data_IF_394762743716
#
_entry.id   IF_394762743716
#
_cell.length_a   1.000
_cell.length_b   1.000
_cell.length_c   1.000
_cell.angle_alpha   90.00
_cell.angle_beta   90.00
_cell.angle_gamma   90.00
#
_symmetry.space_group_name_H-M   'P 1'
#
loop_
_entity.id
_entity.type
_entity.pdbx_description
1 polymer ?
#
# COMPACT_ATOMS: atom_id res chain seq x y z
N UNK A 1 -26.48 -4.76 5.05
CA UNK A 1 -26.67 -6.26 4.59
C UNK A 1 -25.51 -6.94 5.69
N UNK A 2 -26.08 -8.55 6.26
CA UNK A 2 -25.12 -9.42 7.05
C UNK A 2 -24.84 -10.40 6.07
N UNK A 3 -23.47 -10.40 5.90
CA UNK A 3 -22.86 -11.36 4.75
C UNK A 3 -22.79 -12.91 5.46
N UNK A 4 -23.67 -13.62 4.72
CA UNK A 4 -24.06 -15.16 5.06
C UNK A 4 -22.33 -15.94 5.08
N UNK A 5 -21.97 -16.62 5.78
CA UNK A 5 -21.09 -17.01 5.57
C UNK A 5 -20.94 -18.40 6.79
N UNK A 6 -20.75 -19.85 5.27
CA UNK A 6 -21.03 -21.31 5.70
C UNK A 6 -20.08 -21.28 6.34
N UNK A 7 -19.89 -21.42 7.89
CA UNK A 7 -18.59 -22.19 8.65
C UNK A 7 -18.42 -23.45 8.30
N UNK A 8 -17.03 -23.73 7.98
CA UNK A 8 -17.07 -25.07 7.41
C UNK A 8 -15.90 -25.72 8.88
N UNK A 9 -15.72 -27.07 9.61
CA UNK A 9 -15.09 -27.55 11.33
C UNK A 9 -13.82 -27.45 10.10
N UNK A 10 -12.63 -27.12 10.97
CA UNK A 10 -11.54 -27.57 10.47
C UNK A 10 -11.02 -26.34 9.23
N UNK A 11 -12.01 -25.28 8.52
CA UNK A 11 -11.02 -24.70 7.99
C UNK A 11 -10.51 -23.27 8.31
N UNK A 12 -9.27 -22.99 8.15
CA UNK A 12 -8.83 -21.68 8.16
C UNK A 12 -9.93 -20.56 7.59
N UNK A 13 -10.13 -19.65 8.29
CA UNK A 13 -10.88 -18.17 8.20
C UNK A 13 -9.75 -17.28 8.44
N UNK A 14 -9.32 -16.55 7.80
CA UNK A 14 -8.67 -14.84 8.20
C UNK A 14 -9.16 -14.03 8.19
N UNK A 15 -9.36 -12.73 8.88
CA UNK A 15 -9.61 -11.48 9.40
C UNK A 15 -9.23 -10.45 9.19
N UNK A 16 -9.37 -9.20 8.86
CA UNK A 16 -8.43 -8.16 8.66
C UNK A 16 -9.54 -6.86 9.03
N UNK A 17 -8.77 -5.77 10.19
CA UNK A 17 -9.73 -4.96 10.97
C UNK A 17 -9.01 -3.78 10.17
N UNK A 18 -8.92 -2.55 9.92
CA UNK A 18 -8.82 -1.22 9.58
C UNK A 18 -9.21 -0.03 10.55
N UNK A 19 -8.31 0.75 10.73
CA UNK A 19 -9.00 1.17 11.74
C UNK A 19 -8.27 3.29 11.16
N UNK A 20 -9.09 3.97 11.01
CA UNK A 20 -8.80 5.40 10.76
C UNK A 20 -8.96 6.51 11.22
N UNK A 21 -8.70 7.61 11.90
CA UNK A 21 -9.15 8.98 12.34
C UNK A 21 -10.01 9.19 10.99
N UNK A 22 -11.35 9.89 11.77
CA UNK A 22 -12.45 10.63 10.62
C UNK A 22 -13.21 11.48 11.13
N UNK A 23 -11.93 13.24 10.86
CA UNK A 23 -11.80 13.99 11.29
C UNK A 23 -11.61 14.02 12.77
N UNK A 24 -11.66 14.73 13.74
CA UNK A 24 -11.27 14.88 14.84
C UNK A 24 -11.77 13.92 15.70
N UNK A 25 -13.08 13.86 16.25
CA UNK A 25 -13.69 13.20 16.92
C UNK A 25 -13.78 11.64 16.46
N UNK A 26 -13.47 11.29 15.65
CA UNK A 26 -14.69 9.94 15.03
C UNK A 26 -13.38 8.79 14.79
N UNK A 27 -13.32 7.91 14.75
CA UNK A 27 -12.55 6.52 14.10
C UNK A 27 -13.28 5.55 12.99
N UNK A 28 -13.09 6.28 11.85
CA UNK A 28 -13.79 4.84 10.89
C UNK A 28 -13.14 3.37 10.92
N UNK A 29 -13.93 2.48 10.95
CA UNK A 29 -13.57 1.10 11.14
C UNK A 29 -14.01 0.35 9.65
N UNK A 30 -13.07 -0.55 8.94
CA UNK A 30 -13.95 -1.68 7.71
C UNK A 30 -13.17 -2.96 8.35
N UNK A 31 -13.72 -4.13 8.19
CA UNK A 31 -13.72 -5.38 8.60
C UNK A 31 -13.78 -6.17 7.56
N UNK A 32 -13.08 -6.89 6.93
CA UNK A 32 -12.85 -8.02 6.01
C UNK A 32 -12.69 -9.48 6.60
N UNK A 33 -13.19 -9.96 5.70
CA UNK A 33 -13.18 -11.90 5.70
C UNK A 33 -12.35 -12.18 4.52
N UNK A 34 -11.79 -13.15 4.64
CA UNK A 34 -11.06 -13.74 3.54
C UNK A 34 -11.68 -14.83 3.42
N UNK A 35 -12.37 -15.18 2.26
CA UNK A 35 -13.20 -16.40 1.94
C UNK A 35 -12.60 -17.31 1.40
N UNK A 36 -12.45 -18.37 2.07
CA UNK A 36 -11.52 -20.02 2.26
C UNK A 36 -12.30 -20.62 0.32
N UNK A 37 -11.53 -20.96 -0.59
CA UNK A 37 -11.75 -20.93 -1.82
C UNK A 37 -11.77 -20.31 -3.03
N UNK A 38 -12.05 -18.55 -3.02
CA UNK A 38 -12.76 -17.70 -3.48
C UNK A 38 -11.27 -17.19 -3.94
N UNK A 39 -10.55 -17.14 -2.61
CA UNK A 39 -8.65 -16.81 -2.81
C UNK A 39 -9.38 -15.45 -2.68
N UNK A 40 -10.14 -14.61 -2.17
CA UNK A 40 -10.03 -13.08 -2.34
C UNK A 40 -10.86 -12.60 -0.34
N UNK A 41 -10.04 -11.82 -0.35
CA UNK A 41 -10.92 -10.87 0.99
C UNK A 41 -12.32 -10.30 0.40
N UNK A 42 -12.91 -10.12 1.12
CA UNK A 42 -13.94 -9.93 1.27
C UNK A 42 -14.72 -9.02 2.16
N UNK A 43 -15.13 -7.52 1.91
CA UNK A 43 -15.74 -6.58 2.52
C UNK A 43 -16.39 -6.71 3.29
N UNK A 44 -16.62 -6.43 4.71
CA UNK A 44 -17.97 -7.03 5.50
C UNK A 44 -18.98 -5.74 5.90
N UNK A 45 -17.95 -4.69 6.68
CA UNK A 45 -19.14 -3.65 7.23
C UNK A 45 -17.67 -2.45 7.15
N UNK A 46 -18.06 -1.27 6.70
CA UNK A 46 -17.54 -0.09 7.07
C UNK A 46 -18.49 0.83 7.90
N UNK A 47 -18.05 1.39 9.39
CA UNK A 47 -18.76 2.08 10.10
C UNK A 47 -17.74 3.27 10.73
N UNK A 48 -18.56 4.89 11.45
CA UNK A 48 -17.33 5.25 11.63
C UNK A 48 -18.39 5.75 13.29
N UNK A 49 -17.72 6.04 13.94
CA UNK A 49 -17.99 6.07 15.62
C UNK A 49 -17.25 7.19 16.14
N UNK A 50 -17.80 8.20 17.83
CA UNK A 50 -17.39 8.67 18.11
C UNK A 50 -16.32 7.99 19.37
N UNK A 51 -14.75 8.34 18.73
CA UNK A 51 -13.96 7.55 19.61
C UNK A 51 -12.47 8.65 19.80
N UNK A 52 -12.81 9.66 19.26
CA UNK A 52 -11.46 10.74 19.82
C UNK A 52 -10.54 10.79 18.78
N UNK A 53 -10.81 9.87 17.78
CA UNK A 53 -9.70 9.62 16.42
C UNK A 53 -8.74 8.39 17.21
N UNK A 54 -9.16 7.75 18.27
CA UNK A 54 -8.20 6.76 18.51
C UNK A 54 -8.54 5.53 17.67
N UNK A 55 -7.16 5.19 17.36
CA UNK A 55 -7.20 3.06 16.88
C UNK A 55 -7.38 2.54 17.75
N UNK A 56 -7.42 1.13 16.93
CA UNK A 56 -7.73 -0.16 17.61
C UNK A 56 -6.64 0.30 19.40
N UNK A 57 -7.23 -0.37 20.23
CA UNK A 57 -6.89 -0.88 21.17
C UNK A 57 -7.33 -2.11 22.10
N UNK A 58 -7.22 -2.70 22.91
CA UNK A 58 -7.34 -4.11 23.35
C UNK A 58 -7.61 -5.35 22.47
N UNK A 59 -7.04 -5.41 21.84
CA UNK A 59 -7.54 -6.86 20.44
C UNK A 59 -8.28 -8.13 21.45
N UNK A 60 -9.38 -8.48 21.10
CA UNK A 60 -10.02 -9.68 21.96
C UNK A 60 -10.61 -10.62 20.60
N UNK A 61 -10.86 -11.58 20.90
CA UNK A 61 -11.24 -12.83 20.23
C UNK A 61 -12.09 -13.58 21.33
N UNK A 62 -12.99 -14.02 20.37
CA UNK A 62 -14.24 -14.92 21.45
C UNK A 62 -14.59 -15.75 20.53
N UNK A 63 -15.49 -16.52 21.30
CA UNK A 63 -16.05 -17.64 20.59
C UNK A 63 -17.53 -18.07 21.49
N UNK A 64 -18.67 -17.69 20.69
CA UNK A 64 -20.05 -17.18 21.68
C UNK A 64 -20.73 -17.87 20.97
N UNK A 65 -22.09 -18.37 21.19
CA UNK A 65 -23.11 -19.26 20.67
C UNK A 65 -24.50 -18.02 20.88
N UNK A 66 -24.62 -17.37 19.52
CA UNK A 66 -26.14 -16.71 19.67
C UNK A 66 -27.47 -16.80 19.68
N UNK A 67 -27.51 -18.25 19.47
CA UNK A 67 -28.88 -19.05 19.26
C UNK A 67 -29.84 -19.27 20.07
N UNK A 68 -29.30 -19.31 21.42
CA UNK A 68 -30.45 -19.11 22.24
C UNK A 68 -31.60 -20.11 22.15
N UNK A 69 -30.96 -21.22 21.82
CA UNK A 69 -32.18 -22.30 21.59
C UNK A 69 -31.93 -23.33 22.40
N UNK A 70 -31.08 -23.64 23.55
CA UNK A 70 -30.80 -24.52 24.49
C UNK A 70 -29.79 -25.78 24.06
N UNK A 71 -30.32 -26.32 23.47
CA UNK A 71 -29.57 -27.32 22.38
C UNK A 71 -28.22 -26.92 21.80
N UNK A 72 -27.93 -25.35 21.64
CA UNK A 72 -26.67 -25.60 20.69
C UNK A 72 -25.57 -25.19 22.33
N UNK A 73 -26.01 -25.05 23.27
CA UNK A 73 -25.46 -24.99 24.67
C UNK A 73 -24.83 -26.18 25.50
N UNK A 74 -25.64 -27.28 24.76
CA UNK A 74 -25.13 -28.97 25.18
C UNK A 74 -23.98 -29.06 24.07
N UNK A 75 -23.08 -27.84 23.29
CA UNK A 75 -22.37 -28.91 21.93
C UNK A 75 -21.36 -28.00 22.44
N UNK A 76 -20.13 -28.39 22.02
CA UNK A 76 -19.02 -28.05 22.37
C UNK A 76 -18.46 -26.75 21.09
N UNK A 77 -18.11 -25.69 21.67
CA UNK A 77 -17.82 -24.82 20.69
C UNK A 77 -16.16 -24.48 20.88
N UNK A 78 -15.30 -24.82 19.81
CA UNK A 78 -14.31 -24.63 19.95
C UNK A 78 -13.73 -23.68 18.52
N UNK A 79 -12.73 -22.42 19.15
CA UNK A 79 -12.39 -21.92 17.98
C UNK A 79 -10.44 -22.02 18.11
N UNK A 80 -9.84 -21.75 16.80
CA UNK A 80 -8.14 -22.13 17.30
C UNK A 80 -7.42 -20.92 16.77
N UNK A 81 -7.04 -19.83 17.48
CA UNK A 81 -6.75 -18.83 17.35
C UNK A 81 -5.12 -18.47 16.98
N UNK A 82 -4.60 -17.68 16.07
CA UNK A 82 -3.07 -17.63 15.30
C UNK A 82 -3.01 -16.94 14.51
N UNK A 83 -1.69 -16.52 13.89
CA UNK A 83 -0.72 -15.98 13.25
C UNK A 83 -1.44 -14.57 13.14
N UNK A 84 -1.84 -14.14 14.05
CA UNK A 84 -2.22 -12.64 14.65
C UNK A 84 -1.00 -11.34 14.44
N UNK A 85 -1.26 -10.73 13.79
CA UNK A 85 -0.63 -9.78 13.40
C UNK A 85 -1.04 -8.12 13.94
N UNK A 86 -0.23 -7.12 14.41
CA UNK A 86 -0.69 -5.54 14.41
C UNK A 86 -0.04 -4.67 13.42
N UNK A 87 -1.03 -3.66 12.63
CA UNK A 87 0.72 -2.51 12.48
C UNK A 87 0.51 -1.36 13.47
N UNK A 88 1.44 -1.34 14.09
CA UNK A 88 1.28 -0.32 15.30
C UNK A 88 2.28 0.71 14.70
N UNK A 89 1.06 2.28 15.05
CA UNK A 89 1.16 3.34 14.64
C UNK A 89 2.62 3.93 15.85
N UNK A 90 3.70 3.92 15.36
CA UNK A 90 4.75 4.03 15.91
C UNK A 90 5.58 5.69 15.23
N UNK A 91 5.76 6.51 16.30
CA UNK A 91 6.36 7.67 16.28
C UNK A 91 7.26 7.66 14.96
N UNK A 92 7.93 6.73 14.55
CA UNK A 92 8.79 6.70 13.82
C UNK A 92 8.78 5.82 12.58
N UNK A 93 7.81 4.89 12.67
CA UNK A 93 7.35 3.95 11.14
C UNK A 93 6.05 3.02 11.45
N UNK A 94 5.31 2.63 10.39
CA UNK A 94 4.33 1.84 10.79
C UNK A 94 4.96 0.19 10.44
N UNK A 95 5.64 -0.23 11.93
CA UNK A 95 5.80 -1.72 12.36
C UNK A 95 4.91 -2.79 12.42
N UNK A 96 4.98 -3.81 11.86
CA UNK A 96 4.16 -5.09 12.28
C UNK A 96 4.75 -5.50 13.48
N UNK A 97 4.06 -5.95 14.13
CA UNK A 97 3.91 -6.57 15.64
C UNK A 97 3.59 -7.65 15.45
N UNK A 98 3.99 -9.48 15.92
CA UNK A 98 2.92 -10.56 15.93
C UNK A 98 2.03 -10.32 17.32
N UNK A 99 1.19 -11.24 17.27
CA UNK A 99 0.21 -11.08 18.45
C UNK A 99 0.78 -12.26 18.76
N UNK A 100 1.55 -12.94 19.76
CA UNK A 100 2.29 -14.21 20.43
C UNK A 100 1.32 -14.60 21.84
N UNK A 101 0.60 -13.72 22.44
CA UNK A 101 0.45 -13.66 24.31
C UNK A 101 -1.04 -13.83 23.97
N UNK A 102 -2.00 -14.34 24.00
CA UNK A 102 -3.37 -14.10 24.93
C UNK A 102 -3.56 -14.14 26.11
N UNK A 103 -4.35 -12.92 26.97
CA UNK A 103 -4.95 -13.05 28.23
C UNK A 103 -6.44 -13.73 28.19
N UNK A 104 -6.28 -15.08 28.61
CA UNK A 104 -7.72 -15.24 29.18
C UNK A 104 -9.01 -14.72 29.74
N UNK A 105 -9.84 -14.25 29.77
CA UNK A 105 -11.07 -13.08 30.66
C UNK A 105 -12.33 -13.44 30.03
N UNK A 106 -13.08 -13.26 31.01
CA UNK A 106 -14.36 -13.70 31.22
C UNK A 106 -15.05 -12.45 31.73
N UNK A 107 -16.67 -12.02 31.61
CA UNK A 107 -17.17 -11.08 31.92
C UNK A 107 -17.38 -11.53 33.70
N UNK A 108 -17.92 -10.77 34.20
CA UNK A 108 -18.65 -10.46 35.47
C UNK A 108 -19.24 -11.70 36.25
N UNK A 109 -19.94 -12.63 34.60
CA UNK A 109 -20.79 -13.67 35.16
C UNK A 109 -20.31 -14.97 35.58
N UNK A 110 -20.70 -16.08 36.15
CA UNK A 110 -19.87 -16.97 36.49
C UNK A 110 -19.95 -17.93 35.37
N UNK A 111 -19.11 -17.83 34.80
CA UNK A 111 -19.32 -19.13 33.51
C UNK A 111 -18.06 -20.15 34.13
N UNK A 112 -18.85 -21.04 34.07
CA UNK A 112 -18.00 -22.73 34.15
C UNK A 112 -17.76 -23.56 33.11
N UNK A 113 -18.44 -22.85 31.96
CA UNK A 113 -18.09 -24.20 30.67
C UNK A 113 -17.20 -23.46 29.59
N UNK A 114 -16.29 -23.02 30.24
CA UNK A 114 -15.19 -21.81 29.37
C UNK A 114 -13.84 -22.69 29.35
N UNK A 115 -12.90 -22.37 29.02
CA UNK A 115 -11.28 -23.29 28.87
C UNK A 115 -10.39 -22.42 27.93
N UNK A 116 -9.47 -22.10 27.66
CA UNK A 116 -8.60 -21.65 26.59
C UNK A 116 -7.16 -22.37 27.08
N UNK A 117 -6.72 -22.29 26.14
CA UNK A 117 -5.25 -23.18 26.16
C UNK A 117 -4.65 -23.32 24.90
N UNK A 118 -3.21 -23.39 24.69
CA UNK A 118 -2.37 -23.68 23.46
C UNK A 118 -2.58 -25.09 22.90
N UNK A 119 -2.63 -25.14 21.32
CA UNK A 119 -2.42 -26.12 20.87
C UNK A 119 -1.98 -25.83 19.51
N UNK A 120 -0.49 -26.66 19.64
CA UNK A 120 0.60 -26.58 18.06
C UNK A 120 1.10 -25.13 18.82
N UNK A 121 1.05 -24.25 16.96
CA UNK A 121 0.76 -22.70 17.06
C UNK A 121 -0.31 -21.51 17.56
N UNK A 122 -0.99 -22.27 18.07
CA UNK A 122 -2.45 -21.86 17.90
C UNK A 122 -2.80 -21.50 19.91
N UNK A 123 -3.77 -20.50 19.88
CA UNK A 123 -4.59 -20.44 21.37
C UNK A 123 -6.00 -20.87 20.77
N UNK A 124 -6.70 -21.89 21.59
CA UNK A 124 -7.74 -22.26 21.57
C UNK A 124 -9.21 -21.35 22.42
N UNK A 125 -10.04 -21.07 22.23
CA UNK A 125 -10.96 -20.55 23.32
C UNK A 125 -12.44 -22.09 23.22
N UNK A 126 -12.63 -22.26 23.77
CA UNK A 126 -13.81 -22.68 24.32
C UNK A 126 -14.67 -23.21 25.09
N UNK A 127 -16.13 -22.86 24.76
CA UNK A 127 -17.60 -23.07 25.58
C UNK A 127 -18.45 -23.84 25.19
N UNK A 128 -19.46 -24.11 26.05
CA UNK A 128 -20.56 -25.27 25.62
C UNK A 128 -20.09 -26.28 26.49
N UNK A 129 -21.68 -27.25 26.44
CA UNK A 129 -21.41 -28.38 27.19
C UNK A 129 -20.84 -28.27 28.60
N UNK A 130 -20.15 -30.18 28.95
CA UNK A 130 -19.39 -30.01 30.43
C UNK A 130 -17.89 -29.69 30.21
N UNK A 131 -17.73 -28.42 29.27
CA UNK A 131 -16.33 -28.04 29.38
C UNK A 131 -15.96 -27.62 30.85
N UNK A 132 -14.58 -27.83 31.16
CA UNK A 132 -14.01 -27.40 32.51
C UNK A 132 -12.70 -26.71 31.70
N UNK A 133 -12.24 -25.43 32.81
CA UNK A 133 -11.10 -25.01 33.04
C UNK A 133 -9.90 -25.93 33.12
N UNK A 134 -9.53 -26.49 32.22
CA UNK A 134 -8.30 -27.36 32.63
C UNK A 134 -6.78 -26.89 32.29
N UNK A 135 -7.38 -26.06 31.22
CA UNK A 135 -5.80 -25.41 30.81
C UNK A 135 -5.69 -24.10 31.35
N UNK A 136 -5.23 -22.93 30.51
CA UNK A 136 -5.30 -21.54 30.96
C UNK A 136 -6.07 -20.97 32.14
N UNK A 137 -5.98 -20.76 33.00
CA UNK A 137 -6.56 -20.23 34.51
C UNK A 137 -7.01 -18.82 34.11
N UNK A 138 -8.27 -19.00 34.44
CA UNK A 138 -9.29 -17.39 34.15
C UNK A 138 -8.37 -16.20 34.93
N UNK A 139 -7.83 -15.00 33.78
CA UNK A 139 -7.42 -14.37 34.44
C UNK A 139 -5.78 -14.34 33.97
N UNK A 140 -4.92 -15.61 33.34
CA UNK A 140 -3.60 -15.41 33.34
C UNK A 140 -3.39 -15.46 31.51
N UNK A 141 -1.87 -15.82 30.97
CA UNK A 141 -2.02 -15.67 29.77
C UNK A 141 -1.28 -17.03 29.28
N UNK A 142 -1.18 -16.78 27.83
CA UNK A 142 -0.39 -17.78 27.16
C UNK A 142 0.20 -17.35 25.89
N UNK A 143 1.26 -18.06 25.63
CA UNK A 143 2.09 -17.18 25.02
C UNK A 143 2.47 -18.27 23.81
N UNK A 144 2.84 -18.18 22.29
CA UNK A 144 3.03 -18.53 21.41
C UNK A 144 4.51 -18.44 21.14
N UNK A 145 5.24 -19.19 20.45
CA UNK A 145 6.66 -19.10 19.88
C UNK A 145 6.60 -18.09 18.64
N UNK A 146 7.83 -17.16 18.61
CA UNK A 146 7.53 -15.97 17.51
C UNK A 146 8.59 -16.24 16.41
N UNK A 147 9.36 -17.51 16.60
CA UNK A 147 10.22 -17.70 15.01
C UNK A 147 9.73 -18.11 13.94
N UNK A 148 10.02 -17.15 12.87
CA UNK A 148 10.00 -17.48 11.27
C UNK A 148 8.49 -17.08 11.01
N UNK A 149 8.02 -16.05 11.88
CA UNK A 149 6.21 -15.59 11.37
C UNK A 149 6.46 -14.42 10.40
N UNK A 150 5.93 -14.24 9.69
CA UNK A 150 5.79 -13.05 8.53
C UNK A 150 4.31 -12.58 8.55
N UNK A 151 4.03 -11.44 8.70
CA UNK A 151 3.20 -10.49 8.50
C UNK A 151 2.63 -11.12 6.81
N UNK A 152 1.09 -10.51 6.98
CA UNK A 152 -0.22 -11.46 5.71
C UNK A 152 0.32 -10.12 4.06
N UNK A 153 0.66 -10.96 3.35
CA UNK A 153 1.23 -10.01 2.32
C UNK A 153 -0.09 -9.61 1.13
N UNK A 154 -1.28 -10.38 1.72
CA UNK A 154 -2.07 -10.43 1.00
C UNK A 154 -3.76 -9.73 0.80
N UNK A 155 -3.23 -8.59 2.21
CA UNK A 155 -4.17 -8.21 3.31
C UNK A 155 -4.66 -7.07 1.72
N UNK A 156 -6.76 -7.38 2.32
CA UNK A 156 -7.14 -6.12 1.14
C UNK A 156 -6.96 -4.81 1.78
N UNK A 157 -7.20 -3.85 0.32
CA UNK A 157 -6.82 -2.46 0.65
C UNK A 157 -7.94 -1.85 1.69
N UNK A 158 -7.22 -1.32 2.56
CA UNK A 158 -7.81 -0.36 3.39
C UNK A 158 -9.24 0.55 3.02
N UNK A 159 -10.62 0.19 3.71
CA UNK A 159 -11.19 1.29 3.34
C UNK A 159 -11.95 1.10 1.83
N UNK A 160 -11.58 0.14 1.13
CA UNK A 160 -12.01 -0.28 -0.55
C UNK A 160 -13.07 -0.62 -0.24
N UNK A 161 -14.44 -0.45 -0.14
CA UNK A 161 -15.43 -0.38 0.01
C UNK A 161 -16.02 -0.68 -1.75
N UNK A 162 -15.27 -0.54 -2.68
CA UNK A 162 -15.67 -0.74 -3.95
C UNK A 162 -15.98 0.84 -4.62
N UNK A 163 -16.43 1.72 -3.57
CA UNK A 163 -16.77 3.18 -4.07
C UNK A 163 -15.88 4.16 -4.81
N UNK A 164 -14.36 3.97 -5.13
CA UNK A 164 -14.14 4.26 -5.38
C UNK A 164 -14.42 4.33 -6.92
N UNK A 165 -15.41 5.38 -7.79
CA UNK A 165 -15.63 5.33 -8.67
C UNK A 165 -14.45 5.63 -9.81
N UNK A 166 -14.39 4.78 -10.87
CA UNK A 166 -13.07 4.17 -12.03
C UNK A 166 -13.53 5.71 -12.79
N UNK A 167 -14.23 6.46 -12.59
CA UNK A 167 -14.15 7.45 -13.41
C UNK A 167 -14.07 8.84 -13.08
N UNK A 168 -13.37 8.78 -11.56
CA UNK A 168 -13.60 10.14 -11.34
C UNK A 168 -12.05 10.80 -10.48
N UNK A 169 -11.42 9.90 -9.77
CA UNK A 169 -10.20 10.12 -9.18
C UNK A 169 -8.97 9.32 -9.75
N UNK A 170 -8.18 9.70 -10.17
CA UNK A 170 -6.47 8.41 -10.06
C UNK A 170 -5.80 8.96 -9.63
N UNK A 171 -5.10 7.98 -8.52
CA UNK A 171 -4.23 8.15 -7.90
C UNK A 171 -2.85 7.54 -8.47
N UNK A 172 -1.82 8.43 -8.45
CA UNK A 172 -0.41 8.32 -8.96
C UNK A 172 0.28 8.05 -8.25
N UNK A 173 0.96 6.90 -7.31
CA UNK A 173 2.29 6.86 -6.76
C UNK A 173 3.81 6.86 -7.52
N UNK A 174 4.47 7.78 -6.78
CA UNK A 174 5.85 7.78 -7.37
C UNK A 174 6.84 7.42 -6.22
N UNK A 175 7.56 6.29 -6.49
CA UNK A 175 8.27 6.04 -5.19
C UNK A 175 9.49 5.05 -5.63
N UNK A 176 10.93 5.70 -5.30
CA UNK A 176 12.21 4.87 -5.21
C UNK A 176 12.31 3.52 -4.82
N UNK A 177 12.37 2.61 -4.86
CA UNK A 177 12.00 1.51 -3.59
C UNK A 177 13.77 0.85 -3.12
N UNK A 178 14.57 1.23 -4.14
CA UNK A 178 16.26 1.10 -4.11
C UNK A 178 16.12 -0.68 -4.13
N UNK A 179 15.75 -1.00 -5.16
CA UNK A 179 15.95 -2.48 -5.36
C UNK A 179 15.11 -3.81 -4.29
N UNK A 180 14.69 -2.68 -3.44
CA UNK A 180 13.99 -3.44 -2.41
C UNK A 180 14.54 -3.63 -0.76
N UNK A 181 15.24 -2.48 -1.27
CA UNK A 181 16.68 -3.07 0.09
C UNK A 181 16.18 -1.08 1.24
N UNK A 182 15.77 -2.07 2.22
CA UNK A 182 15.17 -0.98 3.57
C UNK A 182 16.83 -0.11 3.87
N UNK A 183 16.39 0.57 5.22
CA UNK A 183 17.89 1.58 5.27
C UNK A 183 18.20 0.36 6.37
N UNK A 184 17.27 -0.63 6.99
CA UNK A 184 18.33 -1.56 7.76
C UNK A 184 19.02 -2.43 6.96
N UNK A 185 19.53 -1.98 5.66
CA UNK A 185 20.40 -3.53 4.29
C UNK A 185 19.87 -4.16 4.08
N UNK A 186 18.52 -4.32 4.75
CA UNK A 186 17.56 -6.04 4.48
C UNK A 186 16.54 -5.50 3.21
N UNK A 187 17.20 -6.37 1.95
CA UNK A 187 16.57 -6.58 0.76
C UNK A 187 15.04 -7.28 0.94
N UNK A 188 14.08 -6.71 1.07
CA UNK A 188 13.05 -7.46 1.12
C UNK A 188 11.75 -6.63 0.25
N UNK A 189 11.27 -7.02 -0.89
CA UNK A 189 10.30 -6.79 -1.67
C UNK A 189 9.19 -6.77 -1.21
N UNK A 190 9.01 -7.52 -0.21
CA UNK A 190 7.73 -7.23 0.11
C UNK A 190 7.12 -6.55 1.25
N UNK A 191 7.89 -5.51 1.74
CA UNK A 191 7.85 -4.27 2.50
C UNK A 191 7.19 -3.13 1.16
N UNK A 192 7.94 -2.52 0.74
CA UNK A 192 7.61 -2.01 -0.93
C UNK A 192 6.12 -1.92 -1.42
N UNK A 193 5.95 -3.84 -1.61
CA UNK A 193 3.90 -4.28 -1.75
C UNK A 193 3.50 -4.16 -0.77
N UNK A 194 3.46 -4.10 0.53
CA UNK A 194 3.15 -3.81 1.68
C UNK A 194 2.61 -2.19 1.30
N UNK A 195 3.59 -1.60 1.46
CA UNK A 195 3.21 0.26 1.06
C UNK A 195 2.71 0.60 -0.43
N UNK A 196 2.87 0.18 -1.00
CA UNK A 196 1.97 0.00 -2.08
C UNK A 196 0.31 -0.31 -2.27
N UNK A 197 0.47 -1.36 -1.57
CA UNK A 197 -1.39 -1.99 -1.03
C UNK A 197 -2.15 -0.79 -0.40
N UNK A 198 -1.59 -0.79 0.62
CA UNK A 198 -2.15 0.27 1.78
C UNK A 198 -1.93 1.89 1.23
N UNK A 199 -1.57 2.18 0.28
CA UNK A 199 -1.82 3.34 -0.61
C UNK A 199 -2.41 3.61 -1.39
N UNK A 200 -2.88 2.03 -1.62
CA UNK A 200 -3.93 2.03 -3.18
C UNK A 200 -3.70 2.69 -4.56
N UNK A 201 -2.69 3.26 -4.59
CA UNK A 201 -2.75 3.70 -6.28
C UNK A 201 -3.28 2.89 -7.46
N UNK A 202 -3.63 3.76 -8.16
CA UNK A 202 -4.22 2.80 -9.63
C UNK A 202 -2.78 2.93 -10.76
N UNK A 203 -2.07 4.18 -10.04
CA UNK A 203 -0.66 3.86 -10.85
C UNK A 203 0.15 3.77 -10.07
N UNK A 204 1.58 3.05 -10.31
CA UNK A 204 2.87 3.26 -9.87
C UNK A 204 4.08 3.71 -11.09
N UNK A 205 4.65 4.53 -10.67
CA UNK A 205 6.16 5.03 -11.18
C UNK A 205 6.70 4.64 -10.21
N UNK A 206 7.40 3.43 -10.38
CA UNK A 206 8.56 2.67 -9.47
C UNK A 206 10.20 3.10 -9.80
N UNK A 207 10.94 3.22 -8.91
CA UNK A 207 12.57 3.67 -9.40
C UNK A 207 13.64 2.78 -9.01
N UNK A 208 14.64 2.31 -9.08
CA UNK A 208 15.36 1.58 -8.89
C UNK A 208 14.80 -0.19 -8.54
N UNK A 209 14.16 -0.45 -9.77
CA UNK A 209 14.14 -1.73 -10.10
C UNK A 209 14.80 -2.75 -10.70
N UNK A 210 15.28 -3.66 -9.78
CA UNK A 210 15.95 -5.11 -10.20
C UNK A 210 14.85 -6.24 -11.47
N UNK A 211 15.92 -6.45 -12.15
CA UNK A 211 15.14 -7.63 -12.76
C UNK A 211 16.18 -8.58 -13.21
N UNK A 212 16.04 -9.57 -12.21
CA UNK A 212 16.82 -10.76 -12.56
C UNK A 212 18.38 -10.72 -12.05
N UNK A 213 18.37 -10.07 -11.00
CA UNK A 213 19.55 -9.34 -10.73
C UNK A 213 20.16 -10.39 -9.01
N UNK A 214 21.04 -10.66 -9.11
CA UNK A 214 21.71 -11.44 -7.68
C UNK A 214 21.41 -10.64 -6.67
N UNK A 215 21.85 -9.76 -6.22
CA UNK A 215 21.79 -9.11 -5.37
C UNK A 215 20.13 -8.64 -4.50
N UNK A 216 19.18 -8.91 -5.26
CA UNK A 216 17.89 -8.68 -5.16
C UNK A 216 16.97 -10.12 -5.30
N UNK A 217 17.98 -11.21 -5.20
CA UNK A 217 17.34 -12.94 -5.10
C UNK A 217 16.86 -13.36 -6.14
N UNK A 218 17.65 -12.53 -7.61
CA UNK A 218 17.08 -12.68 -9.46
C UNK A 218 16.04 -13.01 -9.30
N UNK A 219 14.85 -11.90 -8.41
CA UNK A 219 13.25 -11.73 -8.18
C UNK A 219 13.34 -10.77 -9.71
N UNK A 220 12.08 -10.85 -10.88
CA UNK A 220 11.92 -9.84 -11.53
C UNK A 220 11.08 -8.91 -10.56
N UNK A 221 11.08 -8.04 -9.95
CA UNK A 221 10.58 -7.17 -9.32
C UNK A 221 9.35 -6.40 -9.66
N UNK A 222 9.41 -5.89 -10.81
CA UNK A 222 8.37 -5.24 -11.51
C UNK A 222 6.84 -6.41 -11.49
N UNK A 223 7.19 -7.38 -11.97
CA UNK A 223 6.30 -8.75 -11.97
C UNK A 223 6.06 -9.24 -10.54
N UNK A 224 6.74 -9.49 -9.92
CA UNK A 224 6.61 -9.99 -8.23
C UNK A 224 5.27 -8.94 -7.54
N UNK A 225 6.07 -7.41 -7.63
CA UNK A 225 5.30 -6.59 -7.18
C UNK A 225 3.58 -6.53 -7.62
N UNK A 226 3.59 -6.44 -8.72
CA UNK A 226 2.48 -6.60 -9.61
C UNK A 226 1.84 -7.78 -9.25
N UNK A 227 2.16 -8.90 -8.34
CA UNK A 227 1.32 -10.08 -8.25
C UNK A 227 1.12 -9.87 -7.08
N UNK A 228 1.70 -8.88 -6.10
CA UNK A 228 2.13 -8.92 -4.84
C UNK A 228 0.36 -8.01 -4.47
N UNK A 229 0.86 -6.32 -5.54
CA UNK A 229 -0.21 -5.42 -5.08
C UNK A 229 -1.25 -5.57 -5.66
N UNK A 230 -1.70 -6.56 -6.76
CA UNK A 230 -2.68 -6.63 -7.93
C UNK A 230 -3.11 -5.71 -9.04
N UNK A 231 -2.05 -5.28 -9.16
CA UNK A 231 -1.92 -4.33 -10.39
C UNK A 231 -1.59 -5.10 -11.51
N UNK A 232 -2.99 -5.52 -12.42
CA UNK A 232 -2.67 -6.48 -13.82
C UNK A 232 -2.16 -5.83 -14.76
N UNK A 233 -1.75 -4.93 -14.97
CA UNK A 233 -0.82 -4.67 -15.78
C UNK A 233 0.95 -3.50 -15.29
N UNK A 234 1.95 -4.22 -15.79
CA UNK A 234 2.94 -3.81 -15.41
C UNK A 234 4.27 -4.13 -16.92
N UNK A 235 5.19 -2.94 -16.83
CA UNK A 235 6.20 -2.87 -17.45
C UNK A 235 7.58 -2.46 -16.59
N UNK A 236 8.53 -3.05 -17.34
CA UNK A 236 10.09 -3.20 -16.68
C UNK A 236 10.27 -2.16 -17.95
N UNK A 237 11.80 -0.96 -17.78
CA UNK A 237 12.01 -0.64 -18.56
C UNK A 237 14.22 -0.31 -18.35
N UNK A 238 14.62 -0.97 -18.49
CA UNK A 238 15.91 -1.14 -18.18
C UNK A 238 16.94 0.14 -18.47
N UNK A 239 17.74 0.14 -17.60
CA UNK A 239 18.33 1.61 -17.64
C UNK A 239 20.15 0.68 -18.97
N UNK A 240 20.36 -0.07 -17.56
CA UNK A 240 21.42 -1.25 -18.26
C UNK A 240 21.47 -2.20 -17.81
N UNK A 241 22.46 -3.12 -18.47
CA UNK A 241 22.55 -4.80 -17.47
C UNK A 241 23.79 -4.68 -16.91
N UNK A 242 23.05 -5.67 -15.40
CA UNK A 242 23.80 -5.43 -14.07
C UNK A 242 23.78 -6.48 -13.55
N UNK A 243 24.60 -7.35 -12.76
CA UNK A 243 24.95 -8.60 -12.23
C UNK A 243 23.86 -10.20 -12.75
N UNK A 244 23.93 -9.94 -14.10
CA UNK A 244 23.73 -11.20 -14.94
C UNK A 244 21.98 -11.31 -14.92
N UNK A 245 21.64 -9.67 -14.54
CA UNK A 245 20.19 -9.20 -14.83
C UNK A 245 19.87 -7.81 -15.23
N UNK A 246 19.18 -7.00 -14.99
CA UNK A 246 19.09 -5.66 -15.57
C UNK A 246 18.77 -4.96 -14.31
N UNK A 247 19.02 -3.57 -14.60
CA UNK A 247 18.74 -2.91 -14.08
C UNK A 247 18.05 -1.36 -14.39
N UNK A 248 16.99 -0.64 -13.60
CA UNK A 248 16.04 0.38 -14.11
C UNK A 248 14.83 0.60 -13.45
N UNK A 249 13.72 1.27 -14.28
CA UNK A 249 12.58 1.32 -13.46
C UNK A 249 11.33 0.66 -13.81
N UNK A 250 10.23 0.88 -13.15
CA UNK A 250 9.02 0.28 -13.33
C UNK A 250 7.48 1.01 -13.67
N UNK A 251 6.64 0.71 -14.50
CA UNK A 251 5.42 1.10 -14.42
C UNK A 251 4.62 -0.31 -14.07
N UNK A 252 3.62 -0.08 -12.77
CA UNK A 252 2.36 -0.75 -12.04
C UNK A 252 1.28 -0.30 -12.75
N UNK A 253 -0.04 -0.60 -13.11
CA UNK A 253 -0.88 -0.27 -13.14
C UNK A 253 -2.37 -1.07 -12.90
N UNK A 254 -3.31 -0.62 -12.59
CA UNK A 254 -4.62 -1.07 -12.79
C UNK A 254 -5.20 -0.92 -13.73
N UNK A 255 -4.91 0.20 -15.39
CA UNK A 255 -5.40 0.15 -16.41
C UNK A 255 -4.18 -0.39 -17.40
N UNK A 256 -4.60 -0.78 -18.66
CA UNK A 256 -4.35 -1.08 -19.66
C UNK A 256 -2.99 -0.12 -20.19
N UNK A 257 -1.77 -0.61 -20.69
CA UNK A 257 -0.86 0.37 -20.59
C UNK A 257 -0.27 0.39 -22.52
N UNK A 258 -0.88 1.54 -22.80
CA UNK A 258 -0.42 1.28 -24.59
C UNK A 258 1.21 2.37 -24.45
N UNK A 259 1.22 2.55 -26.58
CA UNK A 259 2.54 3.11 -26.73
C UNK A 259 3.66 3.41 -25.84
N UNK A 260 4.12 2.27 -25.37
CA UNK A 260 4.88 1.76 -24.65
C UNK A 260 6.17 2.23 -25.46
N UNK A 261 7.00 3.15 -24.65
CA UNK A 261 8.55 3.63 -25.22
C UNK A 261 9.46 3.03 -24.27
N UNK A 262 10.15 2.37 -24.24
CA UNK A 262 11.26 2.76 -23.05
C UNK A 262 12.51 3.87 -23.58
N UNK A 263 12.34 4.91 -23.64
CA UNK A 263 13.05 6.48 -24.10
C UNK A 263 14.84 6.20 -23.67
N UNK A 264 15.84 6.04 -24.03
CA UNK A 264 16.96 6.52 -23.47
C UNK A 264 17.48 7.75 -23.22
N UNK A 265 17.61 8.08 -22.46
CA UNK A 265 17.81 9.62 -22.57
C UNK A 265 19.35 9.58 -22.76
N UNK A 266 19.80 10.94 -22.87
CA UNK A 266 21.29 11.66 -23.52
C UNK A 266 22.32 11.04 -22.49
N UNK A 267 23.51 10.16 -22.52
CA UNK A 267 24.57 9.71 -22.72
C UNK A 267 25.04 10.44 -21.09
N UNK A 268 25.75 9.63 -19.92
CA UNK A 268 26.08 10.30 -18.74
C UNK A 268 27.08 9.17 -17.89
N UNK A 269 27.47 9.56 -16.65
CA UNK A 269 28.38 8.37 -16.61
C UNK A 269 27.23 7.08 -16.38
N UNK A 270 26.04 6.92 -16.01
CA UNK A 270 25.30 5.94 -15.84
C UNK A 270 24.26 6.31 -17.16
N UNK A 271 24.08 5.18 -17.81
CA UNK A 271 23.11 5.31 -18.79
C UNK A 271 21.66 5.23 -17.97
N UNK A 272 20.65 6.13 -17.92
CA UNK A 272 19.38 6.25 -18.24
C UNK A 272 18.35 6.30 -18.95
N UNK A 273 17.57 6.18 -18.91
CA UNK A 273 16.15 5.59 -19.48
C UNK A 273 14.88 6.18 -18.81
N UNK A 274 13.70 6.84 -19.40
CA UNK A 274 12.54 6.98 -19.54
C UNK A 274 11.48 6.30 -19.85
N UNK A 275 10.65 5.11 -18.85
CA UNK A 275 9.10 4.62 -19.29
C UNK A 275 8.09 5.72 -20.15
N UNK A 276 7.73 5.62 -21.17
CA UNK A 276 7.04 6.69 -21.50
C UNK A 276 5.57 5.73 -21.82
N UNK A 277 4.60 6.25 -21.51
CA UNK A 277 3.35 5.23 -21.46
C UNK A 277 1.92 5.74 -22.13
N UNK A 278 0.71 5.40 -22.87
CA UNK A 278 0.02 6.06 -22.67
C UNK A 278 -1.07 4.68 -21.45
N UNK A 279 -1.89 5.73 -20.79
CA UNK A 279 -2.51 4.75 -19.70
C UNK A 279 -4.30 5.28 -19.92
N UNK A 280 -4.49 3.73 -20.27
CA UNK A 280 -5.97 3.95 -20.98
C UNK A 280 -7.13 3.76 -19.77
N UNK A 281 -7.45 4.81 -18.99
CA UNK A 281 -8.16 5.35 -18.38
C UNK A 281 -9.40 5.59 -19.37
N UNK A 282 -11.21 6.00 -18.93
CA UNK A 282 -11.57 6.54 -19.20
C UNK A 282 -11.55 7.87 -20.17
N UNK A 283 -11.01 8.60 -19.76
CA UNK A 283 -9.37 9.90 -20.19
C UNK A 283 -7.97 9.65 -20.42
N UNK A 284 -8.12 9.08 -21.52
CA UNK A 284 -6.78 8.71 -21.49
C UNK A 284 -5.71 9.78 -21.48
N UNK A 285 -4.16 9.58 -20.89
CA UNK A 285 -3.40 10.25 -20.37
C UNK A 285 -1.84 9.69 -20.65
N UNK A 286 -0.61 10.13 -21.06
CA UNK A 286 0.48 10.06 -21.21
C UNK A 286 1.16 10.08 -20.12
N UNK A 287 1.95 8.89 -19.82
CA UNK A 287 2.82 8.86 -18.21
C UNK A 287 4.36 9.21 -18.60
N UNK A 288 5.71 9.60 -18.25
CA UNK A 288 6.65 9.42 -18.11
C UNK A 288 7.05 9.02 -16.57
N UNK A 289 7.57 8.08 -16.13
CA UNK A 289 8.33 7.33 -15.20
C UNK A 289 9.79 8.43 -15.64
N UNK A 290 9.93 9.03 -14.55
CA UNK A 290 11.65 9.63 -14.38
C UNK A 290 12.47 9.10 -13.69
N UNK A 291 13.93 8.63 -13.73
CA UNK A 291 15.03 9.04 -12.64
C UNK A 291 15.96 9.73 -12.93
N UNK A 292 16.09 10.61 -12.76
CA UNK A 292 17.11 11.61 -13.63
C UNK A 292 18.48 11.71 -12.34
N UNK A 293 19.82 11.65 -13.26
CA UNK A 293 21.20 11.87 -12.32
C UNK A 293 22.21 11.93 -13.90
N UNK A 294 23.30 12.64 -13.16
CA UNK A 294 24.02 12.80 -11.46
C UNK A 294 24.55 13.91 -11.44
N UNK A 295 24.92 15.01 -12.78
CA UNK A 295 24.96 16.77 -12.52
C UNK A 295 24.06 17.51 -13.04
N UNK A 296 23.68 18.50 -12.27
CA UNK A 296 23.03 19.27 -12.80
C UNK A 296 22.74 19.27 -14.68
N UNK A 297 23.87 19.36 -15.49
CA UNK A 297 23.63 19.51 -16.49
C UNK A 297 23.19 18.21 -17.34
N UNK A 298 23.73 16.95 -16.77
CA UNK A 298 23.01 15.63 -17.29
C UNK A 298 21.63 15.64 -16.78
N UNK A 299 21.13 16.16 -15.49
CA UNK A 299 19.90 16.17 -15.71
C UNK A 299 18.88 17.25 -16.33
N UNK A 300 19.87 18.54 -16.82
CA UNK A 300 19.06 19.48 -17.70
C UNK A 300 18.60 18.39 -19.20
N UNK A 301 19.76 18.05 -19.74
CA UNK A 301 19.37 17.16 -21.11
C UNK A 301 18.42 15.93 -21.12
N UNK A 302 18.50 15.66 -20.06
CA UNK A 302 17.51 14.07 -19.62
C UNK A 302 16.03 14.76 -19.60
N UNK A 303 16.07 15.96 -18.63
CA UNK A 303 14.63 16.33 -18.12
C UNK A 303 14.27 17.21 -19.76
N UNK A 304 15.36 17.49 -20.67
CA UNK A 304 14.70 18.28 -21.78
C UNK A 304 14.51 17.18 -22.75
N UNK A 305 14.97 16.16 -23.04
CA UNK A 305 14.55 14.80 -23.74
C UNK A 305 12.88 14.58 -23.37
N UNK A 306 12.93 14.21 -22.22
CA UNK A 306 11.41 13.58 -21.83
C UNK A 306 10.39 15.01 -22.15
N UNK A 307 10.51 16.14 -21.93
CA UNK A 307 9.87 17.34 -21.76
C UNK A 307 9.59 17.22 -23.56
N UNK A 308 10.68 16.96 -24.63
CA UNK A 308 10.23 17.37 -25.89
C UNK A 308 9.87 15.98 -26.32
N UNK A 309 9.72 15.05 -26.16
CA UNK A 309 8.93 13.19 -26.09
C UNK A 309 7.86 13.46 -25.70
N UNK A 310 7.00 14.38 -25.01
CA UNK A 310 6.06 14.26 -24.54
C UNK A 310 5.20 15.44 -25.43
N UNK A 311 6.15 16.46 -25.78
CA UNK A 311 5.42 17.41 -26.75
C UNK A 311 4.70 16.96 -28.02
N UNK A 312 4.32 16.13 -28.57
CA UNK A 312 3.70 15.39 -29.50
C UNK A 312 2.54 15.08 -29.15
N UNK A 313 1.00 15.32 -29.84
CA UNK A 313 0.04 15.36 -29.57
C UNK A 313 -0.24 16.14 -28.05
N UNK A 314 0.07 17.24 -27.95
CA UNK A 314 -0.70 18.00 -26.86
C UNK A 314 -2.02 18.04 -26.38
N UNK A 315 -3.10 17.31 -27.69
CA UNK A 315 -4.73 17.25 -26.78
C UNK A 315 -4.44 16.30 -26.15
N UNK A 316 -3.59 15.05 -25.25
CA UNK A 316 -3.56 14.55 -24.60
C UNK A 316 -3.05 14.95 -23.19
N UNK A 317 -3.60 15.19 -22.37
CA UNK A 317 -2.71 15.42 -20.77
C UNK A 317 -1.35 14.67 -20.76
N UNK A 318 -0.37 14.97 -20.37
CA UNK A 318 0.35 14.53 -19.82
C UNK A 318 1.37 14.19 -18.03
N UNK A 319 1.05 13.14 -17.82
CA UNK A 319 1.90 13.05 -16.55
C UNK A 319 3.12 12.79 -16.21
N UNK A 320 3.95 13.41 -15.49
CA UNK A 320 5.57 13.01 -15.19
C UNK A 320 6.06 12.73 -13.42
N UNK A 321 6.36 11.56 -13.15
CA UNK A 321 6.34 10.65 -11.96
C UNK A 321 7.89 10.36 -11.73
N UNK A 322 8.42 11.10 -10.67
CA UNK A 322 9.45 10.06 -10.76
C UNK A 322 10.74 11.07 -9.53
N UNK A 323 11.63 10.59 -9.62
CA UNK A 323 12.97 11.17 -8.52
C UNK A 323 13.75 12.10 -9.80
N UNK A 324 13.41 13.22 -9.57
CA UNK A 324 14.43 14.11 -10.21
C UNK A 324 16.09 14.54 -10.01
N UNK A 325 16.33 14.04 -8.98
CA UNK A 325 17.37 14.82 -8.23
C UNK A 325 17.76 15.78 -8.29
N UNK A 326 16.99 16.75 -8.17
CA UNK A 326 16.61 18.40 -8.25
C UNK A 326 15.81 18.97 -7.24
N UNK A 327 16.07 19.80 -6.47
CA UNK A 327 15.66 20.63 -5.80
C UNK A 327 14.35 21.52 -6.16
N UNK A 328 13.99 21.92 -5.60
CA UNK A 328 12.69 22.90 -6.15
C UNK A 328 12.85 24.62 -6.71
N UNK A 329 12.68 25.29 -7.49
CA UNK A 329 13.40 26.28 -8.32
C UNK A 329 14.59 25.39 -8.73
N UNK A 330 15.18 24.59 -8.94
CA UNK A 330 16.23 24.16 -10.06
C UNK A 330 16.19 24.82 -11.44
N UNK A 331 17.08 24.34 -12.46
CA UNK A 331 17.44 25.06 -13.98
C UNK A 331 16.69 23.74 -14.47
N UNK A 332 16.53 22.58 -13.54
CA UNK A 332 15.90 21.30 -14.23
C UNK A 332 14.37 21.70 -13.82
N UNK A 333 14.01 22.16 -13.07
CA UNK A 333 11.79 21.93 -12.75
C UNK A 333 11.78 23.58 -13.72
N UNK A 334 12.73 24.03 -14.01
CA UNK A 334 12.24 25.86 -15.04
C UNK A 334 11.78 25.38 -16.09
N UNK A 335 12.81 24.07 -16.49
CA UNK A 335 11.76 23.13 -17.74
C UNK A 335 10.85 23.00 -18.08
N UNK A 336 9.91 22.98 -16.69
CA UNK A 336 8.42 22.72 -16.64
C UNK A 336 7.66 23.85 -16.53
N UNK A 337 7.88 25.17 -16.38
CA UNK A 337 7.46 26.50 -16.04
C UNK A 337 5.59 25.92 -16.63
N UNK A 338 5.36 25.90 -17.47
CA UNK A 338 4.09 25.43 -18.13
C UNK A 338 2.77 24.17 -17.46
N UNK A 339 3.94 23.02 -16.82
CA UNK A 339 3.42 22.03 -15.66
C UNK A 339 2.58 22.39 -15.03
N UNK A 340 1.70 22.32 -14.12
CA UNK A 340 1.22 22.16 -12.96
C UNK A 340 2.21 21.04 -11.58
N UNK A 341 3.03 21.88 -10.93
CA UNK A 341 3.60 21.11 -10.00
C UNK A 341 2.65 21.55 -8.64
N UNK A 342 1.77 20.26 -8.10
CA UNK A 342 1.48 20.80 -6.66
C UNK A 342 2.25 20.75 -5.52
N UNK A 343 1.47 21.82 -4.40
CA UNK A 343 2.55 21.81 -3.43
C UNK A 343 2.21 20.30 -2.60
N UNK A 344 3.20 20.23 -1.87
CA UNK A 344 3.10 19.20 -0.89
C UNK A 344 2.87 19.62 0.75
N UNK A 345 2.33 20.71 0.66
CA UNK A 345 2.45 21.27 2.03
C UNK A 345 3.53 21.21 2.26
N UNK A 346 3.40 21.53 4.32
CA UNK A 346 4.82 21.40 5.13
C UNK A 346 5.23 20.46 4.79
N UNK A 347 4.66 19.06 5.26
CA UNK A 347 6.25 18.06 5.39
C UNK A 347 6.27 18.07 3.60
N UNK A 348 6.54 17.95 2.89
CA UNK A 348 7.10 18.05 1.62
C UNK A 348 8.67 17.38 0.88
N UNK A 349 9.40 17.09 1.89
CA UNK A 349 10.92 16.47 1.80
C UNK A 349 10.67 14.98 1.74
N UNK A 350 11.42 14.25 1.06
CA UNK A 350 10.96 13.18 -0.22
C UNK A 350 12.05 12.62 0.49
N UNK A 351 13.78 13.11 0.88
CA UNK A 351 14.50 12.02 0.61
C UNK A 351 15.62 13.00 2.21
N UNK A 352 16.48 12.29 2.69
CA UNK A 352 16.01 10.49 3.03
C UNK A 352 14.69 10.44 3.53
N UNK A 353 14.63 9.42 3.74
CA UNK A 353 13.40 9.11 4.71
C UNK A 353 13.60 9.01 6.08
N UNK A 354 14.37 8.85 6.67
CA UNK A 354 15.04 8.66 7.85
C UNK A 354 15.21 10.22 8.70
N UNK A 355 15.77 11.20 7.98
CA UNK A 355 15.91 12.67 8.12
C UNK A 355 15.76 13.77 7.23
N UNK A 356 14.27 13.57 6.80
CA UNK A 356 14.14 14.51 5.33
C UNK A 356 14.87 16.17 5.66
N UNK A 357 15.93 16.08 4.51
CA UNK A 357 16.25 17.44 4.25
C UNK A 357 16.10 18.01 2.92
N UNK A 358 15.73 17.08 2.13
CA UNK A 358 15.44 16.91 0.49
C UNK A 358 13.88 17.01 -0.28
N UNK A 359 13.45 18.05 -0.66
CA UNK A 359 12.66 17.75 -1.80
C UNK A 359 12.79 17.19 -2.93
N UNK A 360 13.35 16.15 -3.82
CA UNK A 360 13.50 15.63 -5.07
C UNK A 360 12.51 14.65 -6.14
N UNK A 361 11.20 14.23 -5.31
CA UNK A 361 10.43 13.48 -5.63
C UNK A 361 9.21 14.34 -6.40
N UNK A 362 8.92 14.13 -7.81
CA UNK A 362 7.85 14.66 -7.69
C UNK A 362 6.97 14.50 -8.49
N UNK A 363 5.34 14.51 -8.86
CA UNK A 363 4.58 14.30 -9.68
C UNK A 363 4.08 15.24 -10.63
N UNK A 364 4.07 15.71 -11.89
CA UNK A 364 3.59 16.98 -12.03
C UNK A 364 2.41 16.71 -13.59
N UNK A 365 1.73 17.22 -13.91
CA UNK A 365 0.89 17.48 -14.90
C UNK A 365 1.15 18.75 -15.98
N UNK A 366 0.29 18.51 -17.24
CA UNK A 366 -0.39 19.55 -17.78
C UNK A 366 -1.25 18.89 -18.59
N UNK A 367 -1.85 20.16 -19.80
CA UNK A 367 -2.28 21.05 -19.09
C UNK A 367 -3.12 21.29 -17.95
N UNK A 368 -2.47 22.28 -17.03
CA UNK A 368 -3.02 23.18 -15.65
C UNK A 368 -4.58 22.45 -15.61
N UNK A 369 -5.40 22.81 -16.76
CA UNK A 369 -6.68 22.37 -16.57
C UNK A 369 -7.04 21.01 -16.66
N UNK A 370 -6.28 20.02 -16.82
CA UNK A 370 -6.74 18.91 -17.21
C UNK A 370 -7.34 18.04 -16.04
N UNK A 371 -6.27 18.48 -15.09
CA UNK A 371 -7.08 17.59 -13.64
C UNK A 371 -7.12 18.88 -12.71
N UNK A 372 -8.08 18.91 -11.89
CA UNK A 372 -7.96 19.08 -10.34
C UNK A 372 -7.26 17.81 -9.16
N UNK A 373 -6.53 18.86 -8.60
CA UNK A 373 -5.58 18.19 -7.75
C UNK A 373 -6.36 17.76 -6.42
N UNK A 374 -6.45 16.70 -5.75
CA UNK A 374 -7.58 16.46 -4.58
C UNK A 374 -7.13 15.97 -3.79
N UNK A 375 -5.17 15.30 -3.59
CA UNK A 375 -4.79 15.24 -2.45
C UNK A 375 -3.78 15.05 -2.84
N UNK A 376 -2.47 15.36 -2.43
CA UNK A 376 -0.87 15.55 -2.43
C UNK A 376 -0.43 14.69 -1.22
N UNK A 377 0.19 13.55 -1.07
CA UNK A 377 0.78 13.42 0.47
C UNK A 377 2.08 12.71 -0.16
N UNK A 378 2.67 13.25 1.08
CA UNK A 378 4.26 12.67 1.23
C UNK A 378 3.90 11.70 2.36
N UNK A 379 4.82 10.49 2.02
CA UNK A 379 4.25 9.29 3.12
C UNK A 379 5.57 9.09 4.22
N UNK A 380 5.51 9.26 5.48
CA UNK A 380 6.41 8.83 6.48
C UNK A 380 6.30 6.84 6.60
N UNK A 381 7.48 7.04 5.61
CA UNK A 381 8.18 5.45 6.01
C UNK A 381 9.83 5.12 5.71
N UNK A 382 10.06 5.40 7.06
CA UNK A 382 11.27 5.76 7.00
C UNK A 382 12.68 4.14 7.29
N UNK A 383 11.30 3.29 6.89
CA UNK A 383 12.35 1.89 6.80
C UNK A 383 12.38 1.22 5.51
N UNK A 384 11.27 0.95 4.54
CA UNK A 384 10.75 0.36 3.17
C UNK A 384 12.16 0.88 2.36
N UNK A 385 12.35 2.02 2.18
CA UNK A 385 13.52 2.91 1.16
C UNK A 385 14.37 4.28 2.26
N UNK A 386 15.60 4.50 1.24
CA UNK A 386 15.77 5.78 1.69
C UNK A 386 14.89 7.17 0.97
N UNK A 387 14.09 6.59 0.04
CA UNK A 387 13.06 7.91 -0.24
C UNK A 387 11.56 7.46 0.40
N UNK A 388 10.99 8.26 0.77
CA UNK A 388 9.70 8.89 0.97
C UNK A 388 8.65 8.48 0.03
N UNK A 389 7.44 7.58 -0.05
CA UNK A 389 6.52 7.59 -1.16
C UNK A 389 5.88 8.95 -1.64
N UNK A 390 5.58 8.94 -2.73
CA UNK A 390 4.53 10.32 -2.58
C UNK A 390 3.38 10.18 -3.98
N UNK A 391 2.09 10.43 -3.29
CA UNK A 391 0.92 10.09 -3.78
C UNK A 391 0.68 11.35 -4.93
N UNK A 392 -0.15 11.32 -5.67
CA UNK A 392 -1.12 12.54 -5.69
C UNK A 392 -2.28 12.02 -6.97
N UNK A 393 -3.62 12.42 -5.94
CA UNK A 393 -4.64 11.85 -6.60
C UNK A 393 -5.16 13.25 -7.28
N UNK A 394 -5.37 12.67 -9.01
CA UNK A 394 -6.05 13.85 -9.72
C UNK A 394 -7.76 13.26 -10.41
N UNK A 395 -8.77 14.35 -10.27
CA UNK A 395 -9.86 14.13 -10.81
C UNK A 395 -9.62 14.92 -12.38
N UNK A 396 -10.19 14.21 -13.41
CA UNK A 396 -10.17 14.37 -14.46
C UNK A 396 -11.40 15.78 -14.37
N UNK A 397 -11.09 17.20 -15.20
CA UNK A 397 -12.10 18.46 -15.05
C UNK A 397 -12.72 17.70 -16.69
N UNK A 398 -14.24 17.71 -16.50
CA UNK A 398 -15.06 18.01 -17.39
C UNK A 398 -15.19 19.34 -18.00
N UNK A 399 -15.66 19.31 -19.35
CA UNK A 399 -16.10 20.36 -20.08
C UNK A 399 -17.08 21.69 -19.25
N UNK A 400 -17.95 20.82 -18.49
CA UNK A 400 -19.06 22.08 -17.82
C UNK A 400 -18.60 22.24 -16.55
N UNK A 401 -17.31 22.15 -15.97
CA UNK A 401 -16.59 22.56 -14.69
C UNK A 401 -15.78 23.89 -15.41
N UNK A 402 -15.60 23.80 -16.27
CA UNK A 402 -15.39 25.21 -17.07
C UNK A 402 -16.13 26.34 -17.33
N UNK A 403 -17.29 26.51 -17.02
CA UNK A 403 -18.53 27.42 -17.34
C UNK A 403 -19.01 28.46 -15.53
N UNK A 404 -17.89 27.97 -14.76
CA UNK A 404 -17.78 28.99 -13.22
C UNK A 404 -16.88 30.39 -13.55
N UNK A 405 -16.95 31.51 -13.88
CA UNK A 405 -16.13 32.61 -13.81
C UNK A 405 -15.31 32.41 -12.53
N UNK A 406 -14.51 33.15 -11.75
CA UNK A 406 -14.22 33.63 -10.35
C UNK A 406 -15.08 34.71 -10.32
#
# INVERSE_FOLDING_TARGET
>A
SFYDFDWKLGQSVRFVVYAKPDGLDRTQYAGYIHVPGENRWQHMATFSTLTGGELLRGLYSFVEDFRRDGESATIVHRAHFGNGWVLAKSDDAATWKPLTTGRFTADSTPTKNIDSGRVADRIFLQTGDDTKNDHTKLRDSTSLETADRKPPLDLPVPFDDGARDPNNAIRILSYNIKHGRGNDDHVDLTRAAVVIRRLNPDIVALQEVDHLVGRSGTVAEAEELARLTGLEHHLFGSFFDHDGGQYGMAILSRYPLRDVQNLKLPEGAEPRSSLLVTVNTARPFRLANVHFYRTEAERLAQATTVRDALAPGADIPCVIAGDFNSYPNSRVLQLFDEWTVPSKGDDHLTFPSQQPDREIDYIMFRPTDAFAVAAVDVIDEPLVSDHRPLTLELRPRVEQDLSTPP
#
